data_IF_453237163100
#
_entry.id   IF_453237163100
#
_cell.length_a   1.000
_cell.length_b   1.000
_cell.length_c   1.000
_cell.angle_alpha   90.00
_cell.angle_beta   90.00
_cell.angle_gamma   90.00
#
_symmetry.space_group_name_H-M   'P 1'
#
loop_
_entity.id
_entity.type
_entity.pdbx_description
1 polymer ?
#
# COMPACT_ATOMS: atom_id res chain seq x y z
N UNK A 1 -29.91 -2.42 49.26
CA UNK A 1 -28.67 -3.30 48.65
C UNK A 1 -29.13 -4.07 47.46
N UNK A 2 -30.00 -4.98 47.80
CA UNK A 2 -30.45 -5.69 46.52
C UNK A 2 -30.92 -5.32 45.61
N UNK A 3 -31.70 -4.47 45.61
CA UNK A 3 -32.93 -3.21 44.74
C UNK A 3 -31.96 -2.37 43.77
N UNK A 4 -30.52 -2.11 44.52
CA UNK A 4 -29.81 -1.30 43.74
C UNK A 4 -28.99 -1.99 42.65
N UNK A 5 -28.87 -3.32 42.79
CA UNK A 5 -27.92 -4.24 42.32
C UNK A 5 -28.81 -5.01 41.07
N UNK A 6 -30.28 -5.21 41.35
CA UNK A 6 -31.19 -5.10 40.49
C UNK A 6 -31.56 -4.48 39.30
N UNK A 7 -31.64 -3.27 39.62
CA UNK A 7 -31.75 -1.92 38.73
C UNK A 7 -30.49 -1.80 38.01
N UNK A 8 -29.55 -1.84 38.49
CA UNK A 8 -28.01 -2.13 37.94
C UNK A 8 -27.62 -3.17 36.85
N UNK A 9 -27.99 -4.06 37.33
CA UNK A 9 -28.15 -5.37 36.21
C UNK A 9 -29.19 -5.08 35.19
N UNK A 10 -30.16 -4.74 35.54
CA UNK A 10 -31.26 -4.61 34.35
C UNK A 10 -30.61 -3.23 33.01
N UNK A 11 -29.90 -1.98 33.93
CA UNK A 11 -29.06 -1.30 32.53
C UNK A 11 -28.73 -1.87 32.08
N UNK A 12 -27.94 -2.54 32.59
CA UNK A 12 -26.18 -3.26 31.79
C UNK A 12 -27.12 -4.55 31.10
N UNK A 13 -28.46 -4.79 31.38
CA UNK A 13 -28.75 -6.18 30.07
C UNK A 13 -30.01 -5.11 29.00
N UNK A 14 -30.17 -3.93 29.29
CA UNK A 14 -30.73 -3.15 28.30
C UNK A 14 -29.61 -2.19 27.23
N UNK A 15 -28.27 -2.03 27.69
CA UNK A 15 -26.99 -1.46 26.91
C UNK A 15 -26.86 -2.55 26.34
N UNK A 16 -26.79 -3.84 26.56
CA UNK A 16 -26.27 -5.20 25.85
C UNK A 16 -27.03 -5.34 24.73
N UNK A 17 -28.19 -5.36 24.84
CA UNK A 17 -29.77 -5.66 24.00
C UNK A 17 -29.13 -4.16 22.87
N UNK A 18 -29.01 -3.13 23.39
CA UNK A 18 -29.36 -2.18 22.20
C UNK A 18 -28.02 -1.93 21.46
N UNK A 19 -26.68 -2.58 22.21
CA UNK A 19 -25.83 -2.93 21.23
C UNK A 19 -25.69 -3.91 20.14
N UNK A 20 -26.78 -5.35 20.76
CA UNK A 20 -26.28 -6.34 19.87
C UNK A 20 -27.80 -5.94 18.42
N UNK A 21 -28.29 -5.53 19.17
CA UNK A 21 -29.32 -4.53 17.76
C UNK A 21 -28.85 -3.64 17.10
N UNK A 22 -28.19 -2.44 17.58
CA UNK A 22 -27.18 -1.82 16.81
C UNK A 22 -26.31 -2.81 15.76
N UNK A 23 -25.64 -3.59 16.16
CA UNK A 23 -24.42 -4.77 15.20
C UNK A 23 -25.40 -5.28 14.36
N UNK A 24 -26.59 -5.83 14.49
CA UNK A 24 -27.45 -6.30 13.58
C UNK A 24 -28.27 -5.60 12.41
N UNK A 25 -28.40 -3.91 12.82
CA UNK A 25 -28.89 -2.78 12.00
C UNK A 25 -27.67 -3.09 10.94
N UNK A 26 -26.20 -2.59 11.73
CA UNK A 26 -24.49 -2.58 11.03
C UNK A 26 -24.92 -3.59 9.77
N UNK A 27 -25.71 -5.01 9.94
CA UNK A 27 -25.42 -6.38 9.32
C UNK A 27 -26.52 -5.97 8.21
N UNK A 28 -27.40 -5.14 8.28
CA UNK A 28 -28.40 -4.89 7.52
C UNK A 28 -29.99 -5.75 7.96
N UNK A 29 -29.76 -6.09 9.38
CA UNK A 29 -30.49 -6.99 9.66
C UNK A 29 -31.83 -6.35 10.72
N UNK A 30 -33.15 -6.36 10.19
CA UNK A 30 -33.90 -5.94 11.63
C UNK A 30 -34.42 -4.66 11.03
N UNK A 31 -34.28 -4.21 9.82
CA UNK A 31 -34.40 -2.73 9.35
C UNK A 31 -35.50 -2.26 9.15
N UNK A 32 -37.09 -3.16 9.03
CA UNK A 32 -38.36 -2.68 8.66
C UNK A 32 -38.59 -2.25 9.95
N UNK A 33 -38.17 -1.76 11.35
CA UNK A 33 -38.40 -0.83 12.68
C UNK A 33 -37.98 0.37 12.08
N UNK A 34 -36.97 0.76 11.54
CA UNK A 34 -36.84 1.72 11.50
C UNK A 34 -37.55 2.75 10.98
N UNK A 35 -37.43 4.22 10.99
CA UNK A 35 -37.82 5.31 10.43
C UNK A 35 -36.74 5.62 8.95
N UNK A 36 -37.19 6.52 8.20
CA UNK A 36 -36.53 7.18 7.14
C UNK A 36 -35.34 7.81 7.10
N UNK A 37 -35.33 8.49 8.68
CA UNK A 37 -34.06 9.23 9.35
C UNK A 37 -33.41 8.40 10.12
N UNK A 38 -33.68 7.37 10.54
CA UNK A 38 -32.75 6.22 11.29
C UNK A 38 -31.91 5.57 10.43
N UNK A 39 -32.58 5.47 9.31
CA UNK A 39 -32.36 4.62 8.07
C UNK A 39 -31.52 5.36 7.55
N UNK A 40 -31.28 6.87 7.35
CA UNK A 40 -30.24 7.31 6.53
C UNK A 40 -29.35 7.97 7.33
N UNK A 41 -29.43 7.79 8.78
CA UNK A 41 -28.48 8.14 9.59
C UNK A 41 -27.42 6.62 9.50
N UNK A 42 -28.29 5.43 9.44
CA UNK A 42 -27.26 4.09 9.68
C UNK A 42 -26.83 4.21 8.28
N UNK A 43 -27.02 4.53 7.22
CA UNK A 43 -26.29 4.66 5.82
C UNK A 43 -24.99 5.37 6.08
N UNK A 44 -25.31 6.40 5.99
CA UNK A 44 -24.30 7.59 6.29
C UNK A 44 -22.99 6.86 7.28
N UNK A 45 -23.48 6.34 8.70
CA UNK A 45 -22.52 5.99 9.12
C UNK A 45 -21.65 4.32 8.23
N UNK A 46 -22.46 3.42 7.84
CA UNK A 46 -22.14 2.52 6.93
C UNK A 46 -20.87 3.06 5.78
N UNK A 47 -21.34 4.15 4.92
CA UNK A 47 -20.78 4.21 4.25
C UNK A 47 -19.17 5.40 4.73
N UNK A 48 -19.54 6.37 5.71
CA UNK A 48 -18.12 6.17 6.28
C UNK A 48 -17.42 5.46 6.54
N UNK A 49 -17.62 4.38 7.25
CA UNK A 49 -17.16 3.20 8.13
C UNK A 49 -16.70 2.38 6.58
N UNK A 50 -17.34 2.43 5.65
CA UNK A 50 -16.84 1.77 4.23
C UNK A 50 -15.79 2.41 3.44
N UNK A 51 -15.68 3.88 3.70
CA UNK A 51 -14.68 4.58 2.95
C UNK A 51 -13.23 4.45 4.03
N UNK A 52 -13.61 4.80 5.05
CA UNK A 52 -12.33 4.62 5.86
C UNK A 52 -11.66 2.90 5.27
N UNK A 53 -12.28 1.78 5.62
CA UNK A 53 -11.92 0.32 5.39
C UNK A 53 -11.11 0.74 3.90
N UNK A 54 -11.42 0.96 2.87
CA UNK A 54 -11.32 1.18 1.75
C UNK A 54 -9.87 2.25 1.28
N UNK A 55 -10.11 3.37 2.09
CA UNK A 55 -8.76 4.34 2.34
C UNK A 55 -7.36 3.61 3.04
N UNK A 56 -7.76 2.79 4.09
CA UNK A 56 -6.53 1.84 4.66
C UNK A 56 -6.38 0.68 3.97
N UNK A 57 -7.01 0.01 3.20
CA UNK A 57 -6.93 -1.13 2.10
C UNK A 57 -5.66 -0.35 1.07
N UNK A 58 -5.72 0.72 0.78
CA UNK A 58 -5.04 1.49 -0.70
C UNK A 58 -3.87 2.41 -0.17
N UNK A 59 -3.84 2.41 1.44
CA UNK A 59 -2.53 3.81 1.58
C UNK A 59 -1.84 2.24 2.03
N UNK A 60 -2.74 0.76 2.46
CA UNK A 60 -0.98 -0.54 2.76
C UNK A 60 -0.48 -0.74 1.37
N UNK A 61 -1.55 -1.45 0.07
CA UNK A 61 -1.11 -1.25 -1.21
C UNK A 61 -0.40 -0.64 -1.93
N UNK A 62 -0.75 1.19 -1.36
CA UNK A 62 0.42 1.88 -1.71
C UNK A 62 1.84 1.38 -1.17
N UNK A 63 2.25 1.70 -0.24
CA UNK A 63 3.15 1.13 0.83
C UNK A 63 3.73 -0.24 0.37
N UNK A 64 3.03 -0.83 -0.31
CA UNK A 64 3.56 -2.54 -0.44
C UNK A 64 4.33 -2.51 -1.61
N UNK A 65 3.45 -1.26 -2.91
CA UNK A 65 3.85 -0.98 -4.11
C UNK A 65 5.71 -0.50 -3.64
N UNK A 66 5.68 0.44 -3.33
CA UNK A 66 6.54 0.97 -2.81
C UNK A 66 7.88 0.00 -2.72
N UNK A 67 7.36 -0.59 -1.72
CA UNK A 67 8.78 -1.23 -1.18
C UNK A 67 9.11 -2.92 -2.14
N UNK A 68 8.02 -3.13 -3.16
CA UNK A 68 8.05 -3.81 -4.16
C UNK A 68 9.17 -3.25 -5.18
N UNK A 69 8.58 -2.14 -5.78
CA UNK A 69 9.27 -1.30 -6.39
C UNK A 69 10.88 -0.71 -6.07
N UNK A 70 11.03 -0.36 -4.91
CA UNK A 70 12.16 -0.21 -3.91
C UNK A 70 13.15 -1.84 -4.24
N UNK A 71 12.89 -2.37 -4.16
CA UNK A 71 13.23 -3.91 -4.21
C UNK A 71 13.77 -3.96 -5.81
N UNK A 72 13.17 -3.83 -6.46
CA UNK A 72 13.21 -4.13 -8.09
C UNK A 72 14.50 -3.65 -8.13
N UNK A 73 14.14 -1.95 -7.70
CA UNK A 73 15.56 -0.87 -7.91
C UNK A 73 16.65 -2.03 -7.77
N UNK A 74 16.65 -1.75 -6.40
CA UNK A 74 18.09 -2.75 -5.48
C UNK A 74 18.49 -3.92 -6.44
N UNK A 75 17.65 -4.45 -6.80
CA UNK A 75 18.02 -6.21 -7.35
C UNK A 75 18.24 -5.69 -8.83
N UNK A 76 18.16 -4.42 -9.77
CA UNK A 76 18.23 -4.19 -10.96
C UNK A 76 19.98 -3.68 -10.63
N UNK A 77 20.01 -2.49 -9.49
CA UNK A 77 21.46 -2.06 -9.61
C UNK A 77 22.40 -3.00 -9.15
N UNK A 78 22.49 -4.04 -8.62
CA UNK A 78 23.17 -5.14 -8.01
C UNK A 78 23.62 -5.94 -9.81
N UNK A 79 22.25 -6.43 -10.67
CA UNK A 79 22.86 -6.96 -11.77
C UNK A 79 23.63 -6.38 -12.86
N UNK A 80 23.49 -5.06 -12.61
CA UNK A 80 24.39 -3.68 -13.76
C UNK A 80 25.61 -3.64 -13.13
N UNK A 81 25.59 -3.50 -11.37
CA UNK A 81 26.89 -3.53 -10.83
C UNK A 81 28.05 -4.76 -10.65
N UNK A 82 27.31 -5.75 -10.75
CA UNK A 82 28.06 -7.60 -11.56
C UNK A 82 28.53 -7.56 -12.57
N UNK A 83 27.65 -7.09 -13.59
CA UNK A 83 28.13 -6.89 -14.96
C UNK A 83 29.76 -6.16 -15.17
N UNK A 84 29.52 -4.13 -14.65
CA UNK A 84 30.82 -3.62 -14.31
C UNK A 84 31.41 -4.64 -13.63
N UNK A 85 31.45 -4.96 -12.52
CA UNK A 85 32.75 -5.55 -11.49
C UNK A 85 33.32 -6.88 -12.43
N UNK A 86 32.52 -7.50 -13.01
CA UNK A 86 32.82 -8.42 -14.43
C UNK A 86 33.92 -8.31 -15.43
N UNK A 87 33.58 -6.86 -15.65
CA UNK A 87 34.06 -6.44 -16.79
C UNK A 87 35.34 -5.67 -16.20
N UNK A 88 35.33 -5.22 -14.94
CA UNK A 88 36.92 -4.42 -14.66
C UNK A 88 37.87 -5.67 -14.00
N UNK A 89 37.16 -6.99 -13.55
CA UNK A 89 38.16 -8.03 -13.34
C UNK A 89 38.67 -8.44 -14.88
N UNK A 90 38.38 -8.33 -15.82
CA UNK A 90 38.48 -8.88 -17.43
C UNK A 90 40.08 -7.49 -17.26
N UNK A 91 39.66 -6.50 -17.41
CA UNK A 91 40.55 -5.59 -17.73
C UNK A 91 41.92 -5.56 -16.98
N UNK A 92 41.88 -5.91 -15.16
CA UNK A 92 43.13 -6.59 -14.89
C UNK A 92 43.86 -7.23 -15.10
N UNK A 93 43.20 -8.70 -15.89
CA UNK A 93 44.03 -9.75 -16.31
C UNK A 93 44.58 -9.23 -17.71
N UNK A 94 43.90 -8.29 -18.04
CA UNK A 94 45.11 -7.84 -20.08
C UNK A 94 45.99 -7.01 -18.80
N UNK A 95 46.01 -6.65 -18.21
CA UNK A 95 47.49 -5.43 -17.68
C UNK A 95 48.48 -6.36 -17.36
N UNK A 96 48.14 -7.40 -17.24
CA UNK A 96 49.77 -8.57 -17.08
C UNK A 96 49.64 -9.47 -17.87
N UNK A 97 49.00 -9.70 -19.40
CA UNK A 97 49.66 -9.91 -20.17
C UNK A 97 49.89 -9.01 -21.30
N UNK A 98 50.08 -7.67 -20.98
CA UNK A 98 51.12 -6.81 -21.83
C UNK A 98 50.32 -6.86 -23.27
N UNK A 99 49.08 -7.02 -23.86
CA UNK A 99 48.21 -6.74 -24.62
C UNK A 99 47.61 -5.19 -24.65
N UNK A 100 48.47 -4.52 -25.72
CA UNK A 100 47.72 -2.77 -26.06
C UNK A 100 46.68 -3.37 -27.17
N UNK A 101 45.22 -4.27 -27.05
CA UNK A 101 44.55 -4.02 -28.10
C UNK A 101 43.44 -3.09 -27.47
N UNK A 102 42.89 -2.15 -28.21
CA UNK A 102 42.07 -1.26 -28.27
C UNK A 102 40.54 -1.48 -27.33
N UNK A 103 40.60 -0.28 -26.44
CA UNK A 103 38.58 -0.12 -25.82
C UNK A 103 37.71 -0.67 -26.59
N UNK A 104 36.90 -1.69 -25.68
CA UNK A 104 35.61 -1.66 -26.40
C UNK A 104 34.91 -0.47 -26.42
N UNK A 105 34.28 0.13 -27.93
CA UNK A 105 33.42 1.58 -28.09
C UNK A 105 32.17 0.86 -26.51
N UNK A 106 32.24 2.06 -25.32
CA UNK A 106 31.42 1.86 -24.85
C UNK A 106 30.22 2.84 -25.57
N UNK A 107 28.71 2.16 -26.18
CA UNK A 107 27.52 3.01 -26.82
C UNK A 107 27.11 3.50 -25.97
N UNK A 108 27.09 4.50 -24.93
CA UNK A 108 26.77 5.51 -24.46
C UNK A 108 26.02 5.84 -25.39
N UNK A 109 24.46 5.90 -25.97
CA UNK A 109 23.54 6.40 -26.34
C UNK A 109 23.17 7.47 -25.72
N UNK A 110 23.91 8.45 -25.15
CA UNK A 110 23.95 10.38 -25.37
C UNK A 110 23.83 10.55 -26.55
N UNK A 111 23.04 10.57 -27.58
CA UNK A 111 22.46 11.57 -28.63
C UNK A 111 20.96 11.92 -29.31
N UNK A 112 20.24 11.42 -28.52
CA UNK A 112 19.15 11.88 -28.77
C UNK A 112 18.20 12.95 -27.57
N UNK A 113 18.44 12.61 -26.61
CA UNK A 113 17.66 13.64 -25.17
C UNK A 113 17.90 15.33 -25.07
N UNK A 114 18.91 15.30 -25.78
CA UNK A 114 19.36 17.05 -26.03
C UNK A 114 18.70 17.62 -27.07
N UNK A 115 18.19 16.92 -28.40
CA UNK A 115 17.56 18.14 -29.05
C UNK A 115 16.08 17.97 -29.75
N UNK A 116 15.26 16.68 -28.71
CA UNK A 116 13.52 17.13 -28.38
C UNK A 116 12.96 18.23 -26.99
N UNK A 117 14.02 18.55 -26.49
CA UNK A 117 13.77 20.00 -25.67
C UNK A 117 13.62 21.00 -26.54
N UNK A 118 13.55 20.98 -27.95
CA UNK A 118 13.45 22.32 -29.14
C UNK A 118 12.35 21.76 -30.33
N UNK A 119 11.41 21.04 -29.79
CA UNK A 119 9.83 21.38 -30.90
C UNK A 119 9.07 21.06 -30.49
N UNK A 120 8.30 22.23 -29.97
CA UNK A 120 6.43 22.01 -29.69
C UNK A 120 6.88 22.16 -28.12
#
# INVERSE_FOLDING_TARGET
YLDYWLEEARKLTEQSDTLANSVRQLMGDGLQSLSISDLQTLEMRMEKGLACVRSTKDQLLFEKIEDLHTRIEESQGCKSRTEIDSLAQIDMQNVETGNLEKSPQCSYTDDVVIQTALQL
#
